data_IF_154014356685
#
_entry.id   IF_154014356685
#
_cell.length_a   1.000
_cell.length_b   1.000
_cell.length_c   1.000
_cell.angle_alpha   90.00
_cell.angle_beta   90.00
_cell.angle_gamma   90.00
#
_symmetry.space_group_name_H-M   'P 1'
#
loop_
_entity.id
_entity.type
_entity.pdbx_description
1 polymer ?
#
# COMPACT_ATOMS: atom_id res chain seq x y z
N UNK A 1 -16.46 -1.23 2.32
CA UNK A 1 -15.40 -3.18 3.33
C UNK A 1 -13.81 -2.27 3.91
N UNK A 2 -13.28 -3.13 4.50
CA UNK A 2 -12.21 -3.31 5.35
C UNK A 2 -10.60 -3.56 4.34
N UNK A 3 -10.83 -4.64 3.29
CA UNK A 3 -10.27 -5.10 2.69
C UNK A 3 -8.45 -3.96 2.59
N UNK A 4 -8.96 -3.09 1.80
CA UNK A 4 -7.72 -1.87 1.73
C UNK A 4 -7.12 -1.55 3.03
N UNK A 5 -7.50 -1.73 4.62
CA UNK A 5 -6.69 -1.26 5.70
C UNK A 5 -5.84 -2.41 5.72
N UNK A 6 -6.65 -3.56 5.62
CA UNK A 6 -6.05 -4.70 6.03
C UNK A 6 -4.78 -5.33 5.40
N UNK A 7 -4.87 -5.01 4.19
CA UNK A 7 -3.77 -5.30 3.29
C UNK A 7 -2.69 -4.43 2.93
N UNK A 8 -2.89 -2.84 3.49
CA UNK A 8 -1.92 -2.04 4.00
C UNK A 8 -1.50 -2.21 5.60
N UNK A 9 -1.97 -2.85 6.87
CA UNK A 9 -1.34 -3.26 7.63
C UNK A 9 -0.50 -4.95 7.42
N UNK A 10 -1.01 -5.35 6.16
CA UNK A 10 -0.02 -6.69 5.78
C UNK A 10 0.91 -6.35 4.80
N UNK A 11 0.60 -5.20 4.56
CA UNK A 11 1.83 -4.89 3.88
C UNK A 11 3.12 -3.90 4.65
N UNK A 12 2.73 -3.25 5.55
CA UNK A 12 3.61 -2.99 7.05
C UNK A 12 4.56 -3.51 7.27
N UNK A 13 3.30 -4.75 7.66
CA UNK A 13 4.04 -5.81 8.52
C UNK A 13 4.74 -7.10 7.92
N UNK A 14 4.74 -6.73 6.89
CA UNK A 14 5.79 -7.73 5.77
C UNK A 14 7.05 -6.94 6.13
N UNK A 15 7.31 -5.79 5.75
CA UNK A 15 8.41 -5.22 5.82
C UNK A 15 8.51 -5.37 7.90
N UNK A 16 8.32 -4.78 7.93
CA UNK A 16 8.59 -4.55 10.04
C UNK A 16 8.65 -5.07 10.74
N UNK A 17 8.18 -6.76 10.88
CA UNK A 17 7.64 -7.25 11.77
C UNK A 17 8.84 -8.88 11.31
N UNK A 18 9.38 -9.35 12.27
CA UNK A 18 10.46 -10.55 11.93
C UNK A 18 9.91 -11.42 11.36
N UNK A 19 8.57 -11.72 12.33
CA UNK A 19 7.65 -12.76 11.59
C UNK A 19 6.66 -12.68 11.03
N UNK A 20 6.32 -12.85 9.93
CA UNK A 20 5.31 -12.28 9.26
C UNK A 20 4.73 -13.64 8.43
N UNK A 21 3.21 -14.10 9.39
CA UNK A 21 2.51 -15.62 8.92
C UNK A 21 1.76 -15.84 7.58
N UNK A 22 1.85 -14.19 7.17
CA UNK A 22 0.48 -13.93 6.21
C UNK A 22 1.29 -12.83 4.84
N UNK A 23 1.29 -13.24 3.45
CA UNK A 23 2.08 -12.78 2.77
C UNK A 23 0.61 -11.95 1.26
N UNK A 24 0.49 -10.28 1.25
CA UNK A 24 -0.27 -10.29 0.20
C UNK A 24 0.38 -10.37 -1.19
N UNK A 25 0.06 -10.92 -2.41
CA UNK A 25 0.94 -11.04 -3.50
C UNK A 25 -0.11 -11.19 -4.68
N UNK A 26 0.16 -10.66 -5.70
CA UNK A 26 -0.50 -10.96 -7.24
C UNK A 26 -1.14 -12.24 -7.12
N UNK A 27 -2.58 -12.69 -7.56
CA UNK A 27 -2.84 -14.05 -7.40
C UNK A 27 -2.43 -15.04 -8.39
N UNK A 28 -2.16 -13.79 -9.68
CA UNK A 28 -1.57 -14.69 -11.07
C UNK A 28 -0.14 -15.04 -10.82
N UNK A 29 0.74 -14.34 -10.08
CA UNK A 29 2.38 -14.67 -10.81
C UNK A 29 2.84 -14.66 -9.29
N UNK A 30 1.76 -14.48 -8.37
CA UNK A 30 2.37 -14.91 -6.53
C UNK A 30 3.53 -14.23 -6.17
N UNK A 31 4.21 -13.02 -6.79
CA UNK A 31 5.20 -11.80 -6.52
C UNK A 31 4.42 -11.00 -5.80
N UNK A 32 5.19 -10.30 -4.29
CA UNK A 32 5.11 -9.51 -3.47
C UNK A 32 4.28 -8.48 -4.03
N UNK A 33 2.89 -7.56 -3.82
CA UNK A 33 3.00 -6.53 -4.46
C UNK A 33 3.28 -5.29 -3.39
N UNK A 34 3.26 -3.97 -3.92
CA UNK A 34 3.53 -2.91 -2.98
C UNK A 34 2.52 -1.64 -2.76
N UNK A 35 2.73 -0.97 -2.08
CA UNK A 35 1.67 0.03 -1.72
C UNK A 35 2.14 1.12 -2.78
N UNK A 36 1.14 1.65 -3.39
CA UNK A 36 1.39 3.36 -4.31
C UNK A 36 0.08 3.81 -4.01
N UNK A 37 0.45 4.84 -4.24
CA UNK A 37 -0.34 5.85 -4.47
C UNK A 37 -0.55 6.70 -5.36
N UNK A 38 -1.72 6.91 -6.19
CA UNK A 38 -2.03 7.26 -7.04
C UNK A 38 -3.14 8.09 -7.39
N UNK A 39 -2.45 9.79 -8.03
CA UNK A 39 -3.48 10.90 -8.40
C UNK A 39 -4.32 10.96 -9.27
N UNK A 40 -5.69 10.96 -9.37
CA UNK A 40 -6.39 11.02 -10.53
C UNK A 40 -5.90 11.72 -11.44
N UNK A 41 -6.25 13.17 -10.54
CA UNK A 41 -5.98 14.48 -11.86
C UNK A 41 -4.56 14.56 -12.36
N UNK A 42 -3.50 14.14 -11.70
CA UNK A 42 -2.52 13.69 -12.55
C UNK A 42 -2.10 12.61 -13.46
N UNK A 43 -3.37 11.71 -13.28
CA UNK A 43 -2.86 10.34 -14.18
C UNK A 43 -2.07 9.72 -13.93
N UNK A 44 -1.31 9.54 -12.92
CA UNK A 44 -0.38 8.91 -12.56
C UNK A 44 0.44 8.73 -10.98
N UNK A 45 0.88 7.63 -10.82
CA UNK A 45 1.40 6.93 -9.45
C UNK A 45 2.47 7.98 -8.85
N UNK A 46 2.53 8.11 -7.26
CA UNK A 46 2.80 9.55 -6.78
C UNK A 46 4.20 8.78 -5.31
N UNK A 47 5.20 8.93 -5.21
CA UNK A 47 5.70 8.84 -4.69
C UNK A 47 5.81 9.15 -2.85
N UNK A 48 5.96 8.74 -1.86
CA UNK A 48 5.84 9.19 -0.39
C UNK A 48 6.13 10.69 -0.09
N UNK A 49 7.18 11.40 -0.93
CA UNK A 49 7.85 12.48 -0.21
C UNK A 49 7.23 13.46 -1.48
N UNK A 50 6.08 13.16 -2.20
CA UNK A 50 5.33 14.06 -2.91
C UNK A 50 4.07 13.81 -2.65
N UNK A 51 3.88 13.36 -1.15
CA UNK A 51 2.81 13.30 -0.52
C UNK A 51 2.62 14.94 0.79
N UNK A 52 1.37 15.23 0.82
CA UNK A 52 1.29 16.40 1.73
C UNK A 52 0.33 15.93 2.64
N UNK A 53 0.00 16.12 3.81
CA UNK A 53 -1.05 15.72 4.75
C UNK A 53 -1.84 17.43 5.17
N UNK A 54 -2.84 17.34 4.70
CA UNK A 54 -3.42 18.62 4.68
C UNK A 54 -4.98 18.54 5.75
N UNK A 55 -5.66 19.67 6.53
CA UNK A 55 -6.63 19.82 7.32
C UNK A 55 -7.48 19.79 6.20
N UNK A 56 -8.70 18.75 6.01
CA UNK A 56 -9.74 19.12 5.64
C UNK A 56 -10.52 20.76 5.39
N UNK A 57 -10.67 21.43 4.71
CA UNK A 57 -12.02 22.66 4.68
C UNK A 57 -13.02 22.31 5.41
#
# INVERSE_FOLDING_TARGET
>A
DLEDVFNSLMLWGQRHLDKCYRKLVHNHCRCTVEHRYYCPECGKYVNINELEVIDPE
#
